data_IF_293208620096
#
_entry.id   IF_293208620096
#
_cell.length_a   1.000
_cell.length_b   1.000
_cell.length_c   1.000
_cell.angle_alpha   90.00
_cell.angle_beta   90.00
_cell.angle_gamma   90.00
#
_symmetry.space_group_name_H-M   'P 1'
#
loop_
_entity.id
_entity.type
_entity.pdbx_description
1 polymer ?
#
# COMPACT_ATOMS: atom_id res chain seq x y z
N UNK A 1 -9.71 -38.35 -9.02
CA UNK A 1 -8.30 -37.73 -10.04
C UNK A 1 -8.44 -36.77 -10.79
N UNK A 2 -8.07 -35.60 -10.20
CA UNK A 2 -7.15 -35.40 -9.72
C UNK A 2 -7.26 -33.88 -9.08
N UNK A 3 -7.01 -34.06 -7.51
CA UNK A 3 -6.01 -33.33 -6.67
C UNK A 3 -5.28 -32.17 -7.47
N UNK A 4 -6.10 -30.76 -6.72
CA UNK A 4 -4.61 -29.93 -6.68
C UNK A 4 -4.87 -28.61 -4.94
N UNK A 5 -5.05 -29.55 -4.01
CA UNK A 5 -5.00 -28.58 -2.94
C UNK A 5 -3.62 -27.54 -2.44
N UNK A 6 -3.91 -26.62 -3.39
CA UNK A 6 -3.03 -25.15 -3.49
C UNK A 6 -2.76 -24.94 -2.06
N UNK A 7 -1.63 -25.42 -1.18
CA UNK A 7 -1.67 -25.13 -0.26
C UNK A 7 -0.65 -23.68 0.05
N UNK A 8 -0.83 -22.70 0.18
CA UNK A 8 -0.14 -21.66 -0.08
C UNK A 8 -1.06 -20.53 0.42
N UNK A 9 -0.99 -20.74 2.15
CA UNK A 9 -1.31 -19.56 2.96
C UNK A 9 -0.21 -18.63 3.10
N UNK A 10 -0.53 -17.49 2.63
CA UNK A 10 0.64 -16.18 2.80
C UNK A 10 1.74 -16.06 1.67
N UNK A 11 1.65 -14.53 1.84
CA UNK A 11 1.03 -13.14 1.93
C UNK A 11 0.23 -12.37 0.71
N UNK A 12 -1.25 -12.64 1.12
CA UNK A 12 -2.22 -11.81 0.73
C UNK A 12 -2.38 -10.44 0.79
N UNK A 13 -1.28 -10.08 1.77
CA UNK A 13 -0.70 -8.48 1.62
C UNK A 13 -0.11 -8.28 0.41
N UNK A 14 -0.18 -8.54 -0.20
CA UNK A 14 1.24 -8.24 -1.37
C UNK A 14 0.84 -7.84 -2.70
N UNK A 15 -0.77 -8.33 -2.98
CA UNK A 15 -1.98 -8.42 -4.12
C UNK A 15 -3.31 -7.25 -3.63
N UNK A 16 -2.88 -6.63 -2.96
CA UNK A 16 -3.93 -5.93 -2.23
C UNK A 16 -3.12 -4.92 -1.81
N UNK A 17 -3.33 -3.71 -2.27
CA UNK A 17 -2.33 -2.07 -2.24
C UNK A 17 -2.28 -1.83 -1.10
N UNK A 18 -1.27 -2.77 -0.10
CA UNK A 18 -1.49 -2.53 1.78
C UNK A 18 -0.48 -1.27 1.49
N UNK A 19 0.03 -0.45 2.35
CA UNK A 19 1.55 0.62 2.25
C UNK A 19 1.50 0.95 3.73
N UNK A 20 2.33 0.92 4.05
CA UNK A 20 3.09 0.90 5.62
C UNK A 20 3.06 2.70 5.49
N UNK A 21 2.10 3.50 6.75
CA UNK A 21 2.51 4.84 6.60
C UNK A 21 3.61 5.42 7.69
N UNK A 22 5.10 5.89 6.80
CA UNK A 22 6.13 6.00 7.51
C UNK A 22 6.21 6.89 9.07
N UNK A 23 5.23 7.83 9.24
CA UNK A 23 4.49 8.36 10.18
C UNK A 23 4.34 7.52 11.34
N UNK A 24 3.38 7.04 10.95
CA UNK A 24 2.43 6.02 12.21
C UNK A 24 2.66 4.17 12.29
N UNK A 25 3.61 3.90 11.03
CA UNK A 25 3.03 2.53 10.53
C UNK A 25 1.34 1.81 10.67
N UNK A 26 0.88 2.56 10.52
CA UNK A 26 -0.47 2.06 9.98
C UNK A 26 -0.08 1.64 8.54
N UNK A 27 -1.41 0.21 8.18
CA UNK A 27 -1.72 0.01 6.98
C UNK A 27 -2.54 0.98 6.31
N UNK A 28 -2.06 1.52 4.99
CA UNK A 28 -3.30 2.37 4.57
C UNK A 28 -3.94 1.63 3.61
N UNK A 29 -4.92 1.54 2.86
CA UNK A 29 -5.17 0.90 1.82
C UNK A 29 -5.19 1.26 0.53
N UNK A 30 -4.67 1.59 -0.57
CA UNK A 30 -4.39 1.98 -1.93
C UNK A 30 -5.73 1.54 -2.87
N UNK A 31 -5.96 3.47 -3.08
CA UNK A 31 -6.87 3.30 -4.19
C UNK A 31 -6.16 3.31 -5.48
N UNK A 32 -6.41 2.58 -5.83
CA UNK A 32 -6.00 2.26 -7.48
C UNK A 32 -6.41 3.58 -8.43
N UNK A 33 -5.20 4.12 -9.18
CA UNK A 33 -5.04 5.21 -9.83
C UNK A 33 -4.84 6.92 -9.35
N UNK A 34 -4.31 6.79 -8.24
CA UNK A 34 -3.44 7.76 -7.45
C UNK A 34 -2.20 7.55 -6.40
N UNK A 35 -1.06 8.24 -7.11
CA UNK A 35 0.23 8.05 -5.96
C UNK A 35 0.18 8.29 -4.24
N UNK A 36 -1.21 9.44 -4.13
CA UNK A 36 -1.37 10.18 -2.79
C UNK A 36 -1.67 9.16 -2.16
N UNK A 37 -1.36 8.74 -1.37
CA UNK A 37 -2.40 7.96 -0.26
C UNK A 37 -2.46 8.86 1.30
N UNK A 38 -3.53 9.06 1.50
CA UNK A 38 -3.88 9.41 2.86
C UNK A 38 -3.84 8.62 4.25
N UNK A 39 -3.45 8.48 5.05
CA UNK A 39 -3.27 7.77 6.45
C UNK A 39 -4.34 8.79 7.09
N UNK A 40 -4.71 7.52 8.02
CA UNK A 40 -5.88 8.12 9.28
C UNK A 40 -5.30 8.81 10.30
N UNK A 41 -4.10 8.68 10.29
CA UNK A 41 -3.28 9.84 11.18
C UNK A 41 -3.08 11.06 10.55
N UNK A 42 -3.75 11.47 9.07
CA UNK A 42 -3.89 12.79 8.46
C UNK A 42 -2.20 12.88 7.71
N UNK A 43 -2.04 12.11 7.51
CA UNK A 43 -0.61 12.33 7.23
C UNK A 43 -0.69 11.71 5.92
N UNK A 44 -0.53 12.37 4.77
CA UNK A 44 -0.17 12.25 3.05
C UNK A 44 0.95 11.45 2.53
N UNK A 45 1.25 10.97 2.28
CA UNK A 45 2.56 10.35 1.36
C UNK A 45 2.55 9.57 0.29
N UNK A 46 3.91 9.43 -0.47
CA UNK A 46 3.14 9.09 -1.68
C UNK A 46 3.65 7.41 -1.32
N UNK A 47 2.54 6.44 -2.12
CA UNK A 47 3.01 5.32 -2.43
C UNK A 47 4.05 4.46 -3.07
N UNK A 48 4.62 5.23 -3.98
CA UNK A 48 5.61 4.87 -4.84
C UNK A 48 7.07 4.62 -3.92
N UNK A 49 7.26 5.83 -3.21
CA UNK A 49 8.20 6.24 -2.59
C UNK A 49 8.17 6.57 -1.19
N UNK A 50 7.18 6.63 -0.95
CA UNK A 50 7.27 6.19 1.07
C UNK A 50 7.10 7.44 1.32
N UNK A 51 7.81 8.81 0.97
CA UNK A 51 7.80 10.54 1.35
C UNK A 51 6.68 11.12 1.04
N UNK A 52 6.34 12.09 2.17
CA UNK A 52 5.54 13.12 2.27
C UNK A 52 4.87 13.12 0.75
N UNK A 53 3.77 13.21 0.63
CA UNK A 53 3.06 13.46 -1.20
C UNK A 53 3.55 15.41 -1.32
N UNK A 54 3.78 15.99 0.10
CA UNK A 54 4.45 17.30 -0.44
C UNK A 54 6.02 17.87 -1.38
N UNK A 55 6.57 16.62 -0.48
CA UNK A 55 8.43 16.38 -0.56
C UNK A 55 8.39 15.94 -1.93
N UNK A 56 7.54 15.24 -2.50
CA UNK A 56 7.60 14.18 -3.38
C UNK A 56 7.55 14.39 -5.18
N UNK A 57 8.04 14.37 -6.17
CA UNK A 57 7.33 14.46 -7.66
C UNK A 57 6.42 13.80 -8.17
N UNK A 58 6.49 12.83 -7.78
CA UNK A 58 5.37 11.69 -8.25
C UNK A 58 3.51 11.51 -8.51
N UNK A 59 3.48 13.36 -8.69
CA UNK A 59 1.95 13.61 -8.66
C UNK A 59 1.53 13.96 -10.50
N UNK A 60 2.16 13.17 -11.50
CA UNK A 60 2.09 13.69 -12.82
C UNK A 60 1.07 12.42 -13.28
#
# INVERSE_FOLDING_TARGET
MDEEAVAAVTPVAARMGWQRCPRCGMIVERIDGCNRMRCTCRHVFCYVCGSTWRECGHGY
#
